data_IF_416330942632
#
_entry.id   IF_416330942632
#
_cell.length_a   1.000
_cell.length_b   1.000
_cell.length_c   1.000
_cell.angle_alpha   90.00
_cell.angle_beta   90.00
_cell.angle_gamma   90.00
#
_symmetry.space_group_name_H-M   'P 1'
#
loop_
_entity.id
_entity.type
_entity.pdbx_description
1 polymer ?
#
# COMPACT_ATOMS: atom_id res chain seq x y z
N UNK A 1 -33.23 6.81 40.92
CA UNK A 1 -33.21 5.12 41.07
C UNK A 1 -32.13 5.28 40.80
N UNK A 2 -30.98 5.22 41.76
CA UNK A 2 -30.10 3.90 42.78
C UNK A 2 -30.67 2.42 41.82
N UNK A 3 -28.93 1.65 41.76
CA UNK A 3 -28.43 1.43 42.99
C UNK A 3 -26.81 0.98 42.11
N UNK A 4 -26.03 1.44 43.01
CA UNK A 4 -24.93 0.79 42.50
C UNK A 4 -24.29 -0.52 42.88
N UNK A 5 -23.57 -1.47 42.69
CA UNK A 5 -22.85 -2.31 43.77
C UNK A 5 -20.96 -2.17 43.27
N UNK A 6 -20.49 -2.10 44.22
CA UNK A 6 -19.32 -2.17 44.95
C UNK A 6 -18.81 -3.73 45.16
N UNK A 7 -17.55 -3.92 44.69
CA UNK A 7 -16.94 -4.73 45.49
C UNK A 7 -15.06 -4.29 46.19
N UNK A 8 -15.17 -4.04 46.68
CA UNK A 8 -13.91 -3.99 47.96
C UNK A 8 -13.49 -5.05 47.98
N UNK A 9 -11.97 -5.43 47.79
CA UNK A 9 -11.07 -6.54 48.89
C UNK A 9 -10.24 -5.89 50.09
N UNK A 10 -10.66 -5.73 51.15
CA UNK A 10 -10.09 -5.80 52.36
C UNK A 10 -8.65 -6.97 52.86
N UNK A 11 -7.48 -7.02 52.38
CA UNK A 11 -6.51 -7.99 53.07
C UNK A 11 -5.93 -7.91 54.64
N UNK A 12 -5.95 -8.32 55.28
CA UNK A 12 -6.06 -8.50 56.91
C UNK A 12 -4.34 -8.19 57.45
N UNK A 13 -4.06 -7.46 57.90
CA UNK A 13 -2.93 -7.37 58.51
C UNK A 13 -2.69 -8.66 59.66
N UNK A 14 -1.08 -9.32 59.41
CA UNK A 14 -0.81 -10.04 60.72
C UNK A 14 -0.04 -9.90 61.01
N UNK A 15 0.12 -9.05 62.35
CA UNK A 15 2.10 -8.65 63.24
C UNK A 15 2.20 -9.89 63.99
N UNK A 16 3.52 -10.30 63.60
CA UNK A 16 4.58 -11.32 64.40
C UNK A 16 5.62 -10.23 64.68
N UNK A 17 5.93 -9.64 66.15
CA UNK A 17 6.93 -9.06 66.82
C UNK A 17 7.64 -10.27 67.14
N UNK A 18 9.35 -10.10 66.93
CA UNK A 18 9.85 -10.83 67.64
C UNK A 18 11.44 -10.95 67.50
N UNK A 19 12.09 -10.20 68.22
CA UNK A 19 13.72 -10.28 68.54
C UNK A 19 14.97 -9.39 67.83
N UNK A 20 15.86 -8.15 68.83
CA UNK A 20 16.55 -7.44 68.79
C UNK A 20 18.09 -8.28 69.02
N UNK A 21 18.66 -7.62 67.83
CA UNK A 21 20.35 -8.22 68.22
C UNK A 21 20.93 -7.29 67.58
N UNK A 22 21.72 -6.34 68.73
CA UNK A 22 22.27 -4.84 68.11
C UNK A 22 23.67 -5.33 67.81
N UNK A 23 23.44 -5.04 66.95
CA UNK A 23 25.38 -4.59 65.87
C UNK A 23 25.49 -3.36 65.66
N UNK A 24 26.38 -2.52 66.50
CA UNK A 24 26.66 -1.34 66.17
C UNK A 24 28.17 -1.25 65.10
N UNK A 25 28.02 -0.94 63.74
CA UNK A 25 28.70 -0.75 62.64
C UNK A 25 28.30 0.49 61.96
N UNK A 26 29.23 1.48 62.17
CA UNK A 26 29.23 3.17 61.38
C UNK A 26 29.84 2.53 60.23
N UNK A 27 29.22 3.10 59.04
CA UNK A 27 29.28 3.09 57.85
C UNK A 27 29.43 4.47 57.43
N UNK A 28 30.28 4.95 57.16
CA UNK A 28 31.29 6.12 56.66
C UNK A 28 30.48 6.27 55.40
N UNK A 29 29.55 7.66 55.17
CA UNK A 29 29.11 8.25 54.55
C UNK A 29 30.29 9.01 53.35
N UNK A 30 30.45 7.87 52.42
CA UNK A 30 31.85 8.34 51.24
C UNK A 30 30.60 9.42 50.47
N UNK A 31 30.57 10.88 50.42
CA UNK A 31 30.13 11.76 49.92
C UNK A 31 30.97 11.17 48.68
N UNK A 32 30.53 10.92 47.39
CA UNK A 32 31.54 11.09 45.88
C UNK A 32 31.20 11.92 45.21
N UNK A 33 31.85 13.42 45.65
CA UNK A 33 31.89 14.74 44.57
C UNK A 33 31.86 13.95 43.20
N UNK A 34 31.25 15.00 42.29
CA UNK A 34 30.79 14.99 41.02
C UNK A 34 32.18 15.38 40.37
N UNK A 35 32.83 13.87 39.60
CA UNK A 35 33.58 14.46 38.88
C UNK A 35 33.34 15.00 37.57
N UNK A 36 32.93 15.52 37.06
CA UNK A 36 32.18 15.94 35.78
C UNK A 36 31.91 17.42 36.03
N UNK A 37 33.55 17.96 36.24
CA UNK A 37 34.36 19.51 35.93
C UNK A 37 35.48 19.82 35.60
N UNK A 38 36.31 18.93 34.94
CA UNK A 38 37.37 19.33 34.97
C UNK A 38 37.78 19.15 33.33
N UNK A 39 37.31 18.76 32.63
CA UNK A 39 37.99 18.57 30.74
C UNK A 39 37.05 19.99 30.37
N UNK A 40 36.30 20.45 30.75
CA UNK A 40 35.85 21.87 30.24
C UNK A 40 35.94 23.20 30.61
N UNK A 41 37.19 23.62 31.42
CA UNK A 41 37.69 24.60 31.62
C UNK A 41 38.70 24.92 31.18
N UNK A 42 39.00 24.55 29.92
CA UNK A 42 40.74 25.45 29.78
C UNK A 42 40.26 25.65 28.34
N UNK A 43 39.30 26.65 28.60
CA UNK A 43 39.63 28.12 27.05
C UNK A 43 39.07 29.26 27.83
N UNK A 44 38.63 30.09 29.02
CA UNK A 44 38.26 31.35 29.15
C UNK A 44 39.31 32.00 30.04
N UNK A 45 40.50 32.58 29.64
CA UNK A 45 40.85 34.28 29.81
C UNK A 45 42.52 34.16 28.81
N UNK A 46 41.94 34.92 27.87
CA UNK A 46 42.96 36.26 27.31
C UNK A 46 41.60 37.25 27.05
N UNK A 47 42.01 38.15 27.53
CA UNK A 47 40.97 39.67 27.04
C UNK A 47 40.66 39.90 26.06
N UNK A 48 40.18 38.98 25.26
CA UNK A 48 40.17 39.09 23.76
C UNK A 48 38.18 39.88 23.58
N UNK A 49 38.20 40.11 22.11
CA UNK A 49 36.53 40.54 21.80
C UNK A 49 35.88 39.10 22.08
N UNK A 50 34.71 39.09 22.23
CA UNK A 50 34.14 37.80 21.80
C UNK A 50 34.02 37.28 20.45
N UNK A 51 33.95 38.46 19.36
CA UNK A 51 34.26 38.47 17.79
C UNK A 51 35.81 37.68 17.69
N UNK A 52 36.73 37.95 18.23
CA UNK A 52 38.08 37.55 18.18
C UNK A 52 38.26 36.09 17.91
N UNK A 53 37.48 35.37 16.94
CA UNK A 53 37.40 34.21 16.78
C UNK A 53 36.67 33.66 15.14
N UNK A 54 37.99 32.57 14.84
CA UNK A 54 37.86 32.28 13.40
C UNK A 54 36.25 31.68 13.34
N UNK A 55 35.20 31.83 12.51
CA UNK A 55 33.98 31.55 12.66
C UNK A 55 34.06 30.18 11.83
N UNK A 56 34.10 28.89 12.57
CA UNK A 56 33.88 27.93 11.28
C UNK A 56 32.41 27.17 10.85
N UNK A 57 32.38 26.09 10.14
CA UNK A 57 30.90 26.24 9.61
C UNK A 57 30.38 25.34 10.51
N UNK A 58 28.90 25.66 10.37
CA UNK A 58 27.79 24.97 11.66
C UNK A 58 28.09 23.40 10.85
N UNK A 59 27.99 22.68 12.34
CA UNK A 59 27.67 21.13 12.12
C UNK A 59 26.42 20.67 12.21
N UNK A 60 25.99 19.71 11.70
CA UNK A 60 24.11 19.57 11.99
C UNK A 60 23.53 19.57 13.57
N UNK A 61 24.76 19.23 14.45
CA UNK A 61 24.54 19.26 15.80
C UNK A 61 24.15 20.80 16.57
N UNK A 62 25.17 21.36 15.78
CA UNK A 62 24.96 22.84 16.26
C UNK A 62 23.28 23.62 15.80
N UNK A 63 22.68 23.49 14.72
CA UNK A 63 21.89 23.49 14.10
C UNK A 63 20.59 22.70 15.18
N UNK A 64 20.69 21.62 15.52
CA UNK A 64 19.74 20.82 16.50
C UNK A 64 19.68 21.21 17.66
N UNK A 65 20.40 22.25 18.21
CA UNK A 65 20.23 22.74 19.69
C UNK A 65 19.11 23.88 19.99
N UNK A 66 19.02 24.57 18.45
CA UNK A 66 17.71 25.29 18.07
C UNK A 66 16.62 25.14 17.35
N UNK A 67 17.22 24.28 16.49
CA UNK A 67 16.04 23.42 15.34
C UNK A 67 15.71 22.14 15.58
N UNK A 68 15.37 21.90 16.92
CA UNK A 68 14.86 20.62 17.69
C UNK A 68 14.23 19.80 17.02
N UNK A 69 13.07 20.23 16.75
CA UNK A 69 12.00 19.64 15.89
C UNK A 69 11.95 18.93 14.30
N UNK A 70 12.91 20.10 13.85
CA UNK A 70 13.39 19.95 12.32
C UNK A 70 14.54 18.67 12.03
N UNK A 71 15.58 18.62 13.21
CA UNK A 71 16.44 17.55 13.55
C UNK A 71 15.84 16.53 13.49
N UNK A 72 15.23 16.61 14.71
CA UNK A 72 13.91 15.02 14.87
C UNK A 72 13.22 14.71 14.02
N UNK A 73 12.39 15.61 12.97
CA UNK A 73 12.01 15.22 12.16
C UNK A 73 12.63 14.59 10.66
N UNK A 74 13.91 14.93 10.37
CA UNK A 74 14.85 14.40 9.96
C UNK A 74 15.31 12.99 10.14
N UNK A 75 16.07 12.90 11.49
CA UNK A 75 16.15 11.79 12.09
C UNK A 75 15.55 10.60 12.16
N UNK A 76 13.87 11.16 12.18
CA UNK A 76 13.09 10.17 12.33
C UNK A 76 12.37 9.46 10.77
N UNK A 77 12.25 10.70 9.83
CA UNK A 77 10.98 10.94 8.67
C UNK A 77 11.97 11.29 7.59
N UNK A 78 13.52 11.01 7.68
CA UNK A 78 14.08 12.21 6.61
C UNK A 78 13.79 11.38 5.54
N UNK A 79 14.17 9.64 5.32
CA UNK A 79 14.39 8.67 4.54
C UNK A 79 15.82 9.06 4.09
N UNK A 80 16.22 9.19 2.80
CA UNK A 80 17.36 9.37 2.26
C UNK A 80 17.96 10.62 2.86
N UNK A 81 17.04 11.96 2.70
CA UNK A 81 18.11 13.22 3.83
C UNK A 81 18.79 13.13 4.89
N UNK A 82 18.06 12.14 5.74
CA UNK A 82 19.06 11.37 6.36
C UNK A 82 20.93 11.29 6.68
N UNK A 83 21.09 10.78 5.77
CA UNK A 83 22.56 11.20 5.20
C UNK A 83 23.10 12.78 4.96
N UNK A 84 22.33 13.67 4.96
CA UNK A 84 22.72 14.80 4.71
C UNK A 84 22.96 15.65 6.18
N UNK A 85 24.03 16.45 5.57
CA UNK A 85 24.33 17.80 6.64
C UNK A 85 23.03 19.00 6.63
N UNK A 86 22.81 19.92 7.63
CA UNK A 86 21.88 20.64 7.69
C UNK A 86 22.50 22.16 6.35
N UNK A 87 23.64 21.99 5.91
CA UNK A 87 24.62 22.97 5.53
C UNK A 87 24.91 22.57 4.15
N UNK A 88 24.75 20.85 3.83
CA UNK A 88 24.49 20.69 2.55
C UNK A 88 23.46 21.11 1.38
N UNK A 89 22.07 21.47 2.30
CA UNK A 89 21.09 21.73 1.65
C UNK A 89 20.88 23.38 1.89
N UNK A 90 21.33 24.38 3.09
CA UNK A 90 20.78 25.24 3.39
C UNK A 90 22.15 26.04 3.91
N UNK A 91 22.51 26.64 2.79
CA UNK A 91 23.83 27.34 2.18
C UNK A 91 23.84 28.93 2.68
N UNK A 92 22.51 29.38 2.82
CA UNK A 92 22.39 30.82 3.90
C UNK A 92 21.25 30.35 5.25
N UNK A 93 21.65 30.92 6.15
CA UNK A 93 21.22 31.04 7.48
C UNK A 93 20.30 31.69 8.16
N UNK A 94 19.64 31.79 8.80
CA UNK A 94 18.51 32.95 9.28
C UNK A 94 18.13 34.09 8.36
N UNK A 95 17.75 33.42 6.88
CA UNK A 95 17.75 34.37 6.04
C UNK A 95 16.10 34.60 5.93
N UNK A 96 15.10 33.67 6.41
CA UNK A 96 13.61 33.74 6.61
C UNK A 96 13.30 34.92 7.47
N UNK A 97 12.16 35.71 6.82
CA UNK A 97 11.76 36.65 7.48
C UNK A 97 10.33 36.72 7.55
N UNK A 98 9.45 36.42 8.32
CA UNK A 98 7.93 36.10 8.67
C UNK A 98 7.60 37.10 7.88
N UNK A 99 8.16 38.77 7.54
CA UNK A 99 7.69 40.07 7.31
C UNK A 99 7.68 39.86 6.00
N UNK A 100 8.53 39.20 5.27
CA UNK A 100 8.65 39.37 3.80
C UNK A 100 8.50 37.94 3.52
N UNK A 101 7.88 36.91 3.98
CA UNK A 101 7.24 35.84 3.51
C UNK A 101 7.78 35.18 2.37
N UNK A 102 9.01 34.84 2.35
CA UNK A 102 10.48 35.04 2.06
C UNK A 102 11.10 33.03 1.13
N UNK A 103 10.18 32.66 1.99
CA UNK A 103 10.16 31.08 2.25
C UNK A 103 10.54 30.02 0.63
N UNK A 104 9.63 30.94 -0.01
CA UNK A 104 9.67 30.36 -1.18
C UNK A 104 11.01 30.53 -2.40
N UNK A 105 11.48 32.20 -2.34
CA UNK A 105 12.54 32.30 -2.30
C UNK A 105 13.80 31.74 -2.32
N UNK A 106 13.85 31.17 -0.84
CA UNK A 106 15.18 31.13 -0.24
C UNK A 106 15.17 29.58 0.00
N UNK A 107 14.17 28.58 -0.39
CA UNK A 107 13.93 27.39 -0.53
C UNK A 107 15.40 26.91 -1.31
N UNK A 108 15.82 25.63 -0.49
CA UNK A 108 16.57 24.68 -1.39
C UNK A 108 16.05 24.23 -2.34
N UNK A 109 16.37 24.07 -3.72
CA UNK A 109 16.30 24.08 -5.12
C UNK A 109 16.34 21.96 -5.21
N UNK A 110 14.84 21.69 -5.00
CA UNK A 110 15.39 19.88 -5.57
C UNK A 110 16.03 19.40 -6.41
N UNK A 111 15.69 20.57 -7.34
CA UNK A 111 16.26 19.67 -9.10
C UNK A 111 18.18 19.91 -8.68
N UNK A 112 18.41 20.30 -7.48
CA UNK A 112 20.01 20.33 -7.26
C UNK A 112 20.81 19.19 -7.30
N UNK A 113 19.98 18.26 -6.49
CA UNK A 113 20.25 16.96 -6.42
C UNK A 113 19.39 15.77 -6.63
N UNK A 114 18.10 16.07 -7.20
CA UNK A 114 17.06 15.29 -7.69
C UNK A 114 16.70 16.00 -8.93
N UNK A 115 16.64 14.39 -9.59
CA UNK A 115 16.45 14.74 -11.68
C UNK A 115 15.19 14.91 -11.71
N UNK A 116 14.13 13.85 -12.24
CA UNK A 116 12.84 14.17 -12.58
C UNK A 116 12.46 12.72 -12.12
N UNK A 117 12.06 12.55 -10.55
CA UNK A 117 11.91 10.49 -10.90
C UNK A 117 10.27 10.67 -10.51
N UNK A 118 9.46 11.36 -11.15
CA UNK A 118 8.04 11.17 -11.68
C UNK A 118 8.23 11.28 -13.22
N UNK A 119 9.36 11.90 -13.75
CA UNK A 119 9.14 12.05 -15.40
C UNK A 119 9.31 13.59 -15.77
N UNK A 120 9.81 14.04 -16.83
CA UNK A 120 9.17 15.11 -17.34
C UNK A 120 8.52 16.28 -17.16
N UNK A 121 7.32 15.47 -17.06
CA UNK A 121 5.71 16.49 -16.82
C UNK A 121 5.87 17.44 -15.75
N UNK A 122 5.58 19.34 -15.97
CA UNK A 122 5.58 20.12 -15.30
C UNK A 122 4.74 19.94 -14.36
N UNK A 123 3.78 18.99 -14.24
CA UNK A 123 2.50 19.19 -13.38
C UNK A 123 3.01 18.27 -12.19
N UNK A 124 4.36 17.59 -12.35
CA UNK A 124 4.80 17.08 -11.17
C UNK A 124 5.84 16.81 -11.21
N UNK A 125 6.91 18.37 -11.66
CA UNK A 125 8.26 19.42 -11.08
C UNK A 125 7.57 20.24 -9.81
N UNK A 126 6.56 20.29 -9.61
CA UNK A 126 6.09 21.70 -8.20
C UNK A 126 5.96 20.39 -7.11
N UNK A 127 7.53 19.69 -6.63
CA UNK A 127 7.33 18.72 -5.36
C UNK A 127 7.06 19.15 -4.48
N UNK A 128 7.12 20.56 -4.11
CA UNK A 128 6.38 20.72 -2.99
C UNK A 128 4.80 20.44 -2.80
N UNK A 129 4.01 20.46 -3.92
CA UNK A 129 2.54 20.50 -4.58
C UNK A 129 2.20 18.82 -3.75
N UNK A 130 2.89 18.17 -3.62
CA UNK A 130 2.86 16.50 -3.04
C UNK A 130 3.58 16.34 -1.62
N UNK A 131 5.04 16.79 -1.57
CA UNK A 131 5.81 16.67 -0.64
C UNK A 131 6.06 17.68 0.21
N UNK A 132 4.92 17.97 0.78
CA UNK A 132 4.42 19.19 1.96
C UNK A 132 5.93 19.57 2.53
N UNK A 133 6.63 18.52 3.12
CA UNK A 133 8.14 18.69 3.87
C UNK A 133 9.01 18.10 3.61
N UNK A 134 9.82 18.86 2.80
CA UNK A 134 11.65 18.85 2.14
C UNK A 134 12.59 18.56 3.30
N UNK A 135 11.99 18.20 4.87
CA UNK A 135 12.69 17.21 5.87
C UNK A 135 12.01 15.65 5.71
N UNK A 136 11.20 15.31 5.66
CA UNK A 136 10.66 14.41 5.30
C UNK A 136 9.65 13.89 3.89
N UNK A 137 10.21 14.08 2.63
CA UNK A 137 9.58 14.69 1.76
C UNK A 137 8.50 13.00 1.53
N UNK A 138 8.74 11.97 1.86
CA UNK A 138 7.93 10.69 1.35
C UNK A 138 6.96 10.43 2.71
N UNK A 139 7.45 10.68 3.60
CA UNK A 139 6.42 10.75 4.94
C UNK A 139 5.31 12.21 5.36
N UNK A 140 5.71 12.97 4.35
CA UNK A 140 5.01 13.92 4.11
C UNK A 140 3.75 14.24 3.38
N UNK A 141 3.84 13.11 2.28
CA UNK A 141 3.12 12.75 1.20
C UNK A 141 1.63 13.28 2.01
N UNK A 142 0.27 13.81 1.39
CA UNK A 142 -0.93 13.63 1.83
C UNK A 142 -1.52 12.57 1.96
N UNK A 143 -2.70 12.34 2.59
CA UNK A 143 -3.42 10.92 2.33
C UNK A 143 -3.85 10.42 0.79
N UNK A 144 -3.97 9.64 0.11
CA UNK A 144 -4.52 9.81 -1.02
C UNK A 144 -5.49 10.05 -1.25
N UNK A 145 -6.84 10.41 -0.54
CA UNK A 145 -7.68 11.16 -0.44
C UNK A 145 -7.80 12.31 -1.01
N UNK A 146 -6.61 13.05 -0.59
CA UNK A 146 -6.22 14.48 -1.03
C UNK A 146 -5.63 14.62 -2.26
N UNK A 147 -5.46 13.17 -2.84
CA UNK A 147 -4.82 13.28 -4.13
C UNK A 147 -5.46 12.89 -5.38
N UNK A 148 -6.68 13.12 -5.11
CA UNK A 148 -7.24 12.37 -6.44
C UNK A 148 -7.57 13.29 -7.85
N UNK A 149 -7.07 14.49 -7.80
CA UNK A 149 -7.14 14.74 -8.88
C UNK A 149 -5.48 14.47 -9.20
N UNK A 150 -4.92 14.20 -8.52
CA UNK A 150 -3.26 14.43 -9.13
C UNK A 150 -3.01 12.92 -9.54
N UNK A 151 -3.61 11.72 -9.23
CA UNK A 151 -3.63 10.70 -9.54
C UNK A 151 -3.66 10.06 -11.28
N UNK A 152 -4.51 11.37 -12.10
CA UNK A 152 -4.67 11.36 -13.27
C UNK A 152 -3.32 11.49 -13.67
N UNK A 153 -2.72 12.86 -13.34
CA UNK A 153 -1.30 12.84 -13.83
C UNK A 153 -0.41 11.73 -14.50
N UNK A 154 -0.73 10.99 -13.80
CA UNK A 154 0.77 9.61 -13.68
C UNK A 154 -0.37 8.18 -14.49
N UNK A 155 -1.95 8.24 -13.79
CA UNK A 155 -2.86 7.24 -14.34
C UNK A 155 -3.45 7.26 -15.42
N UNK A 156 -3.57 8.92 -16.57
CA UNK A 156 -4.43 9.09 -17.26
C UNK A 156 -4.84 7.89 -18.37
N UNK A 157 -4.55 6.87 -18.33
CA UNK A 157 -5.37 5.89 -19.32
C UNK A 157 -6.23 5.48 -18.26
N UNK A 158 -6.08 4.83 -16.76
CA UNK A 158 -7.06 4.37 -16.14
C UNK A 158 -8.22 4.65 -16.39
N UNK A 159 -9.01 6.29 -15.63
CA UNK A 159 -9.92 6.74 -16.18
C UNK A 159 -10.65 6.73 -17.94
N UNK A 160 -9.94 6.71 -18.21
CA UNK A 160 -10.47 6.43 -20.10
C UNK A 160 -10.44 5.01 -19.78
N UNK A 161 -9.88 3.95 -19.36
CA UNK A 161 -9.87 2.68 -19.58
C UNK A 161 -11.33 2.28 -18.56
N UNK A 162 -11.66 2.95 -17.54
CA UNK A 162 -12.80 2.85 -16.83
C UNK A 162 -14.36 3.29 -17.49
N UNK A 163 -14.09 4.58 -17.79
CA UNK A 163 -15.45 5.12 -18.82
C UNK A 163 -15.56 4.23 -20.00
N UNK A 164 -14.85 3.46 -20.69
CA UNK A 164 -14.78 3.16 -21.94
C UNK A 164 -15.53 1.38 -21.33
N UNK A 165 -15.35 1.10 -20.23
CA UNK A 165 -15.81 0.10 -19.73
C UNK A 165 -16.17 -0.27 -18.57
N UNK A 166 -17.46 0.45 -17.68
CA UNK A 166 -17.85 1.07 -16.58
C UNK A 166 -18.40 -0.29 -16.06
N UNK A 167 -17.93 -0.18 -14.76
CA UNK A 167 -18.74 -1.08 -13.58
C UNK A 167 -19.32 -0.68 -12.39
N UNK A 168 -19.26 -1.29 -11.40
CA UNK A 168 -19.79 -0.76 -10.24
C UNK A 168 -17.94 -0.11 -9.73
N UNK A 169 -17.35 -0.07 -10.02
CA UNK A 169 -15.81 1.00 -9.72
C UNK A 169 -16.34 2.25 -10.20
N UNK A 170 -16.48 2.38 -11.07
CA UNK A 170 -16.25 3.69 -12.44
C UNK A 170 -16.47 4.92 -11.41
N UNK A 171 -17.56 5.29 -10.44
CA UNK A 171 -17.35 6.27 -9.84
C UNK A 171 -16.77 5.93 -8.37
N UNK A 172 -16.39 5.12 -8.52
CA UNK A 172 -15.43 5.25 -6.83
C UNK A 172 -14.12 5.89 -7.07
N UNK A 173 -14.02 6.71 -6.07
CA UNK A 173 -12.47 7.10 -5.57
C UNK A 173 -11.19 6.70 -5.96
N UNK A 174 -10.08 6.76 -6.36
CA UNK A 174 -9.13 5.62 -6.65
C UNK A 174 -8.51 5.39 -5.17
N UNK A 175 -8.84 6.10 -4.49
CA UNK A 175 -8.32 6.08 -2.88
C UNK A 175 -9.25 5.54 -1.57
N UNK A 176 -10.11 5.15 -2.51
CA UNK A 176 -11.28 3.70 -1.62
C UNK A 176 -10.32 2.43 -1.51
N UNK A 177 -9.76 2.33 -2.75
CA UNK A 177 -9.08 1.01 -2.91
C UNK A 177 -7.56 1.36 -2.73
N UNK A 178 -6.52 2.69 -3.63
CA UNK A 178 -5.67 2.76 -3.07
C UNK A 178 -5.50 4.00 -2.16
N UNK A 179 -5.66 3.23 -0.67
CA UNK A 179 -5.44 4.24 0.18
C UNK A 179 -4.23 4.30 1.01
N UNK A 180 -4.61 4.79 2.29
CA UNK A 180 -3.12 4.67 3.37
C UNK A 180 -2.12 5.84 2.98
N UNK A 181 -1.28 5.20 1.54
CA UNK A 181 -0.31 5.88 1.01
C UNK A 181 -0.46 5.66 -0.45
N UNK A 182 0.35 6.74 -1.10
CA UNK A 182 0.94 6.71 -2.31
C UNK A 182 1.61 5.51 -2.80
N UNK A 183 0.89 4.86 -3.92
CA UNK A 183 1.28 3.51 -4.65
C UNK A 183 0.91 2.38 -3.56
N UNK A 184 0.05 2.28 -2.50
CA UNK A 184 -0.31 0.99 -2.29
C UNK A 184 -1.77 0.27 -3.22
N UNK A 185 -1.51 -0.79 -3.29
CA UNK A 185 -2.49 -1.68 -3.93
C UNK A 185 -3.24 -2.46 -3.26
N UNK A 186 -4.43 -2.50 -2.72
CA UNK A 186 -4.45 -3.61 -1.83
C UNK A 186 -4.88 -4.63 -2.47
N UNK A 187 -5.47 -5.67 -1.94
CA UNK A 187 -5.56 -7.07 -2.03
C UNK A 187 -7.68 -7.61 -2.38
N UNK A 188 -7.61 -7.90 -3.38
CA UNK A 188 -9.31 -8.04 -3.28
C UNK A 188 -10.20 -8.16 -2.31
N UNK A 189 -9.77 -9.33 -1.55
CA UNK A 189 -10.20 -10.01 -0.20
C UNK A 189 -10.42 -9.13 0.31
N UNK A 190 -9.68 -7.61 0.41
CA UNK A 190 -10.50 -6.82 1.61
C UNK A 190 -11.94 -6.26 1.43
N UNK A 191 -12.09 -6.19 0.46
CA UNK A 191 -14.10 -6.17 0.08
C UNK A 191 -14.76 -6.94 -0.92
N UNK A 192 -14.01 -8.14 -1.45
CA UNK A 192 -14.68 -8.67 -2.02
C UNK A 192 -14.20 -10.50 -1.54
N UNK A 193 -15.71 -11.31 -1.47
CA UNK A 193 -15.76 -13.01 -1.70
C UNK A 193 -15.31 -13.19 -3.00
N UNK A 194 -14.52 -14.70 -2.93
CA UNK A 194 -15.01 -15.39 -3.63
C UNK A 194 -16.04 -16.33 -4.28
N UNK A 195 -16.24 -16.01 -5.57
CA UNK A 195 -17.42 -16.35 -5.86
C UNK A 195 -17.32 -18.21 -6.24
N UNK A 196 -16.04 -18.53 -6.22
CA UNK A 196 -15.95 -20.18 -6.67
C UNK A 196 -15.80 -21.16 -5.20
N UNK A 197 -17.44 -21.86 -5.43
CA UNK A 197 -17.48 -22.82 -4.58
C UNK A 197 -16.37 -23.19 -3.66
N UNK A 198 -15.22 -24.12 -4.34
CA UNK A 198 -14.55 -24.85 -3.76
C UNK A 198 -12.97 -24.32 -4.31
N UNK A 199 -12.82 -23.04 -4.80
CA UNK A 199 -11.43 -22.16 -5.31
C UNK A 199 -11.30 -21.15 -4.13
N UNK A 200 -10.53 -21.26 -3.26
CA UNK A 200 -10.25 -19.74 -2.70
C UNK A 200 -8.71 -19.06 -3.64
N UNK A 201 -9.20 -17.92 -4.15
CA UNK A 201 -8.28 -17.39 -5.36
C UNK A 201 -7.45 -16.05 -4.35
N UNK A 202 -6.08 -15.88 -4.85
CA UNK A 202 -5.96 -14.95 -4.12
C UNK A 202 -5.66 -13.83 -5.42
N UNK A 203 -5.47 -12.59 -4.59
CA UNK A 203 -5.66 -11.58 -5.89
C UNK A 203 -5.08 -11.97 -7.13
N UNK A 204 -3.88 -12.39 -7.41
CA UNK A 204 -3.44 -13.24 -8.87
C UNK A 204 -4.47 -13.83 -9.55
N UNK A 205 -5.13 -15.05 -8.90
CA UNK A 205 -5.94 -15.72 -8.98
C UNK A 205 -7.31 -14.63 -9.38
N UNK A 206 -8.30 -14.14 -8.59
CA UNK A 206 -9.04 -12.54 -9.07
C UNK A 206 -8.15 -12.14 -10.32
N UNK A 207 -6.96 -11.63 -10.87
CA UNK A 207 -6.79 -10.94 -11.79
C UNK A 207 -6.41 -11.41 -13.02
N UNK A 208 -6.72 -12.72 -12.81
CA UNK A 208 -6.64 -13.69 -14.08
C UNK A 208 -7.41 -13.70 -14.86
N UNK A 209 -8.91 -13.41 -14.33
CA UNK A 209 -10.10 -13.50 -15.03
C UNK A 209 -10.71 -11.83 -14.74
N UNK A 210 -10.29 -11.03 -13.83
CA UNK A 210 -10.93 -9.80 -13.66
C UNK A 210 -9.63 -8.49 -13.83
N UNK A 211 -10.06 -7.94 -15.19
CA UNK A 211 -9.21 -6.72 -14.49
C UNK A 211 -9.61 -5.25 -13.47
N UNK A 212 -8.89 -5.07 -13.06
CA UNK A 212 -8.93 -3.87 -11.32
C UNK A 212 -10.01 -3.21 -12.24
N UNK A 213 -9.37 -2.69 -13.19
CA UNK A 213 -9.90 -1.18 -13.81
C UNK A 213 -11.30 -1.40 -15.06
N UNK A 214 -11.27 -2.51 -15.12
CA UNK A 214 -12.24 -3.33 -16.02
C UNK A 214 -12.96 -4.33 -15.73
N UNK A 215 -13.66 -4.82 -14.69
CA UNK A 215 -13.51 -6.18 -13.86
C UNK A 215 -14.43 -6.75 -15.05
N UNK A 216 -15.64 -6.14 -15.54
CA UNK A 216 -16.18 -6.59 -16.36
C UNK A 216 -16.01 -7.33 -17.81
N UNK A 217 -14.85 -6.77 -18.05
CA UNK A 217 -13.86 -7.28 -19.34
C UNK A 217 -13.17 -9.27 -18.79
N UNK A 218 -14.39 -10.03 -18.63
CA UNK A 218 -13.83 -11.18 -18.01
C UNK A 218 -12.99 -11.93 -19.27
N UNK A 219 -11.92 -12.19 -19.06
CA UNK A 219 -10.54 -12.95 -19.41
C UNK A 219 -10.67 -14.12 -18.88
N UNK A 220 -9.66 -15.21 -18.90
CA UNK A 220 -8.80 -16.10 -18.48
C UNK A 220 -8.43 -16.89 -19.80
N UNK A 221 -7.50 -18.26 -18.95
CA UNK A 221 -6.55 -18.63 -19.67
C UNK A 221 -7.25 -20.69 -20.17
N UNK A 222 -6.62 -20.81 -21.41
CA UNK A 222 -7.35 -22.20 -21.70
C UNK A 222 -6.83 -23.47 -20.57
N UNK A 223 -6.07 -22.84 -20.01
CA UNK A 223 -6.08 -24.28 -18.76
C UNK A 223 -6.87 -23.69 -17.15
N UNK A 224 -7.63 -23.22 -17.40
CA UNK A 224 -8.14 -22.30 -16.07
C UNK A 224 -9.20 -23.80 -15.56
N UNK A 225 -9.16 -24.24 -14.83
CA UNK A 225 -9.69 -25.25 -13.82
C UNK A 225 -11.34 -25.11 -13.99
N UNK A 226 -11.57 -26.16 -14.38
CA UNK A 226 -13.01 -25.97 -14.72
C UNK A 226 -13.97 -25.48 -13.37
N UNK A 227 -13.88 -25.86 -12.48
CA UNK A 227 -14.24 -25.34 -10.72
C UNK A 227 -14.35 -23.89 -10.61
N UNK A 228 -13.34 -23.10 -11.10
CA UNK A 228 -13.81 -21.94 -10.97
C UNK A 228 -14.52 -21.21 -11.80
N UNK A 229 -15.01 -22.03 -13.23
CA UNK A 229 -16.16 -21.94 -14.17
C UNK A 229 -17.55 -22.38 -13.68
N UNK A 230 -17.25 -23.40 -12.23
CA UNK A 230 -18.97 -23.68 -11.66
C UNK A 230 -19.35 -22.30 -10.73
N UNK A 231 -18.60 -21.55 -10.31
CA UNK A 231 -18.96 -20.37 -9.58
C UNK A 231 -20.27 -19.43 -10.58
N UNK A 232 -20.07 -19.57 -11.24
CA UNK A 232 -20.91 -18.56 -12.14
C UNK A 232 -21.74 -20.06 -12.78
N UNK A 233 -21.22 -20.64 -13.39
CA UNK A 233 -21.89 -21.88 -14.82
C UNK A 233 -22.20 -23.34 -13.62
N UNK A 234 -22.78 -23.50 -12.43
CA UNK A 234 -23.00 -24.26 -11.62
C UNK A 234 -24.10 -25.55 -12.74
N UNK A 235 -24.66 -25.41 -13.27
CA UNK A 235 -25.22 -26.16 -13.69
C UNK A 235 -24.67 -27.07 -14.62
N UNK A 236 -24.28 -26.14 -16.06
CA UNK A 236 -22.94 -27.03 -16.96
C UNK A 236 -21.76 -27.61 -16.25
N UNK A 237 -21.43 -27.47 -15.31
CA UNK A 237 -20.49 -27.74 -14.46
C UNK A 237 -21.03 -29.13 -13.93
N UNK A 238 -22.13 -29.44 -13.10
CA UNK A 238 -22.38 -30.53 -12.33
C UNK A 238 -23.19 -31.68 -13.61
N UNK A 239 -23.89 -30.54 -15.26
CA UNK A 239 -23.75 -32.19 -16.22
C UNK A 239 -22.75 -33.00 -16.46
N UNK A 240 -21.52 -31.88 -16.48
CA UNK A 240 -20.42 -32.81 -17.13
C UNK A 240 -19.66 -33.57 -16.05
N UNK A 241 -20.03 -33.08 -14.97
CA UNK A 241 -20.02 -34.39 -13.74
C UNK A 241 -20.49 -35.41 -13.55
N UNK A 242 -21.85 -35.33 -13.95
CA UNK A 242 -22.86 -36.28 -14.27
C UNK A 242 -23.04 -37.42 -15.31
N UNK A 243 -22.52 -36.73 -16.18
CA UNK A 243 -22.63 -37.42 -17.49
C UNK A 243 -21.24 -37.34 -18.02
N UNK A 244 -20.16 -38.02 -17.71
CA UNK A 244 -18.96 -38.39 -17.90
C UNK A 244 -18.49 -38.58 -19.72
N UNK A 245 -18.16 -37.29 -20.61
CA UNK A 245 -17.84 -37.83 -22.18
C UNK A 245 -16.35 -37.48 -22.17
N UNK A 246 -16.34 -37.87 -23.71
CA UNK A 246 -14.65 -37.38 -24.06
C UNK A 246 -14.90 -35.62 -23.79
N UNK A 247 -16.29 -34.72 -23.52
CA UNK A 247 -16.07 -33.41 -23.51
C UNK A 247 -15.35 -33.08 -22.21
N UNK A 248 -15.77 -34.33 -20.76
CA UNK A 248 -15.57 -33.58 -19.93
C UNK A 248 -14.08 -34.28 -19.63
N UNK A 249 -13.11 -34.24 -20.33
CA UNK A 249 -11.88 -34.55 -20.25
C UNK A 249 -11.01 -33.31 -20.65
N UNK A 250 -11.41 -32.10 -21.42
CA UNK A 250 -11.24 -30.06 -21.33
C UNK A 250 -11.18 -29.72 -20.00
N UNK A 251 -10.63 -28.25 -20.20
CA UNK A 251 -11.21 -27.64 -19.95
C UNK A 251 -12.14 -26.55 -20.23
N UNK A 252 -13.13 -26.03 -19.80
CA UNK A 252 -14.49 -25.30 -20.22
C UNK A 252 -13.51 -24.43 -21.29
N UNK A 253 -12.59 -23.45 -20.86
CA UNK A 253 -11.71 -22.37 -21.84
C UNK A 253 -11.53 -23.59 -23.63
N UNK A 254 -11.31 -24.86 -23.34
CA UNK A 254 -11.13 -25.32 -24.69
C UNK A 254 -12.72 -25.06 -26.18
N UNK A 255 -13.55 -25.08 -25.34
CA UNK A 255 -14.97 -24.73 -25.94
C UNK A 255 -15.40 -23.33 -26.25
N UNK A 256 -14.82 -22.80 -24.88
CA UNK A 256 -15.01 -21.35 -24.76
C UNK A 256 -13.80 -20.30 -24.68
N UNK A 257 -13.20 -20.20 -25.58
CA UNK A 257 -11.97 -19.54 -25.84
C UNK A 257 -11.73 -18.02 -25.37
N UNK A 258 -13.38 -17.50 -25.64
CA UNK A 258 -13.25 -16.22 -24.48
C UNK A 258 -14.62 -16.39 -24.23
N UNK A 259 -15.00 -15.64 -23.17
CA UNK A 259 -16.00 -15.36 -22.00
C UNK A 259 -17.39 -14.85 -23.13
N UNK A 260 -18.90 -15.31 -22.99
CA UNK A 260 -19.25 -15.25 -24.07
C UNK A 260 -19.53 -15.96 -25.13
N UNK A 261 -18.31 -16.57 -25.87
CA UNK A 261 -17.68 -17.44 -27.00
C UNK A 261 -18.15 -19.24 -26.79
N UNK A 262 -18.66 -19.22 -27.82
CA UNK A 262 -18.46 -20.70 -27.56
C UNK A 262 -18.25 -21.52 -28.92
N UNK A 263 -17.41 -22.07 -29.40
CA UNK A 263 -16.76 -23.18 -30.02
C UNK A 263 -18.16 -23.79 -30.97
N UNK A 264 -17.88 -23.94 -32.31
CA UNK A 264 -19.36 -24.47 -33.05
C UNK A 264 -18.48 -26.05 -33.07
N UNK A 265 -20.01 -27.34 -33.03
CA UNK A 265 -19.28 -28.31 -33.55
C UNK A 265 -18.52 -29.09 -33.95
N UNK A 266 -18.44 -28.38 -35.43
CA UNK A 266 -17.97 -28.69 -36.52
C UNK A 266 -16.18 -28.38 -36.49
N UNK A 267 -15.89 -27.50 -35.58
CA UNK A 267 -14.34 -26.78 -35.63
C UNK A 267 -13.58 -28.30 -34.80
N UNK A 268 -14.18 -29.52 -34.09
CA UNK A 268 -13.42 -30.52 -34.06
C UNK A 268 -14.11 -32.05 -34.42
N UNK A 269 -15.51 -31.83 -35.30
CA UNK A 269 -16.19 -32.85 -35.59
C UNK A 269 -16.08 -33.24 -37.22
N UNK A 270 -15.79 -32.01 -37.56
CA UNK A 270 -15.73 -31.70 -38.86
C UNK A 270 -16.88 -31.16 -39.69
N UNK A 271 -16.92 -30.78 -41.17
CA UNK A 271 -18.60 -29.96 -41.36
C UNK A 271 -19.45 -30.82 -41.77
N UNK A 272 -19.30 -32.53 -41.74
CA UNK A 272 -20.23 -33.08 -41.92
C UNK A 272 -19.60 -34.81 -41.98
N UNK A 273 -20.17 -34.77 -40.09
CA UNK A 273 -20.15 -36.02 -38.98
C UNK A 273 -20.42 -37.38 -39.90
N UNK A 274 -21.89 -37.12 -41.06
CA UNK A 274 -22.91 -37.74 -41.18
C UNK A 274 -23.28 -37.50 -42.55
N UNK A 275 -24.30 -38.71 -43.19
CA UNK A 275 -24.62 -38.19 -44.17
C UNK A 275 -25.23 -37.01 -44.96
N UNK A 276 -25.24 -36.08 -45.47
CA UNK A 276 -25.62 -35.32 -45.94
C UNK A 276 -27.34 -34.40 -45.73
N UNK A 277 -27.97 -35.68 -45.94
CA UNK A 277 -29.02 -35.78 -45.80
C UNK A 277 -29.76 -35.50 -44.64
N UNK A 278 -29.20 -35.74 -43.42
CA UNK A 278 -29.44 -35.61 -42.26
C UNK A 278 -29.10 -34.20 -41.79
N UNK A 279 -28.23 -33.63 -42.09
CA UNK A 279 -27.97 -32.17 -42.12
C UNK A 279 -28.64 -31.41 -42.52
N UNK A 280 -29.31 -32.21 -43.55
CA UNK A 280 -30.57 -31.13 -44.36
C UNK A 280 -31.47 -31.18 -43.68
N UNK A 281 -32.35 -32.15 -43.04
CA UNK A 281 -33.20 -32.33 -42.34
C UNK A 281 -33.38 -31.73 -40.75
N UNK A 282 -32.13 -31.67 -40.41
CA UNK A 282 -31.47 -31.18 -38.85
C UNK A 282 -30.29 -30.66 -38.66
N UNK A 283 -30.19 -28.84 -39.07
CA UNK A 283 -29.41 -28.62 -39.50
C UNK A 283 -28.16 -27.76 -37.63
N UNK A 284 -28.96 -28.27 -36.99
CA UNK A 284 -28.13 -28.70 -35.18
C UNK A 284 -27.98 -29.70 -34.95
N UNK A 285 -26.96 -30.12 -34.78
CA UNK A 285 -26.26 -31.00 -33.98
C UNK A 285 -27.34 -31.43 -32.76
N UNK A 286 -27.74 -30.38 -32.19
CA UNK A 286 -28.35 -30.81 -30.84
C UNK A 286 -29.68 -31.19 -30.79
N UNK A 287 -30.49 -31.48 -31.66
CA UNK A 287 -31.90 -31.60 -32.05
C UNK A 287 -31.45 -33.41 -31.62
N UNK A 288 -30.33 -34.01 -31.82
CA UNK A 288 -30.22 -35.34 -31.46
C UNK A 288 -29.22 -35.53 -30.33
N UNK A 289 -27.91 -34.61 -30.14
CA UNK A 289 -26.87 -35.33 -29.08
C UNK A 289 -26.92 -33.91 -28.24
N UNK A 290 -28.18 -32.90 -27.76
CA UNK A 290 -28.42 -32.56 -27.17
C UNK A 290 -27.37 -30.81 -26.67
N UNK A 291 -26.57 -31.16 -25.74
CA UNK A 291 -25.41 -30.24 -25.48
C UNK A 291 -24.72 -31.06 -25.05
N UNK A 292 -23.27 -30.02 -25.36
CA UNK A 292 -21.89 -30.86 -24.77
C UNK A 292 -21.62 -31.05 -23.27
N UNK A 293 -22.36 -30.41 -22.77
CA UNK A 293 -21.99 -30.51 -20.77
C UNK A 293 -23.21 -31.52 -21.00
N UNK A 294 -24.14 -32.18 -21.71
CA UNK A 294 -25.21 -33.18 -21.32
C UNK A 294 -25.68 -34.17 -22.82
N UNK A 295 -24.33 -34.54 -23.29
CA UNK A 295 -24.77 -34.94 -24.74
C UNK A 295 -25.94 -36.48 -24.41
N UNK A 296 -26.79 -36.48 -25.23
CA UNK A 296 -27.56 -37.80 -24.99
C UNK A 296 -27.30 -38.98 -25.48
N UNK A 297 -27.29 -39.68 -24.92
CA UNK A 297 -26.88 -40.84 -25.21
C UNK A 297 -27.94 -42.31 -25.82
#
# INVERSE_FOLDING_TARGET
MRREIGKTVTVVFLAAAGLVLAGTGCVEQQRVAPARQEAAVQAKAKGGSPYDVEVQPLETAECARCHISQFRRVQKEGGKHRALECSECHEQFHAYNPRKRNYAAIMPKCGACHDQPHGPAKAVQQCLACHQDPHRPVASLPDPAKLERQCRICHEAIPKAMKAAPSAHRDQPCSDCHSDRHGRKPDCSECHESHSPDAKLDTAGCLSCHPVHTPLKVTYGADTPKVICAGCHEKPFEQLKAKVTKHSAFTCAKCHPRHGQIKRCQECHGETPHNPSIHKKYPKCGRCHNIAHNLAK
#
